data_IF_666973851110
#
_entry.id   IF_666973851110
#
_cell.length_a   1.000
_cell.length_b   1.000
_cell.length_c   1.000
_cell.angle_alpha   90.00
_cell.angle_beta   90.00
_cell.angle_gamma   90.00
#
_symmetry.space_group_name_H-M   'P 1'
#
loop_
_entity.id
_entity.type
_entity.pdbx_description
1 polymer ?
#
# COMPACT_ATOMS: atom_id res chain seq x y z
N UNK A 1 20.96 4.75 -17.75
CA UNK A 1 21.43 3.60 -18.00
C UNK A 1 22.19 3.43 -19.27
N UNK A 2 23.52 3.32 -18.82
CA UNK A 2 24.32 3.88 -19.96
C UNK A 2 24.86 2.94 -21.13
N UNK A 3 24.25 1.56 -20.80
CA UNK A 3 24.08 0.69 -22.15
C UNK A 3 25.11 -0.44 -22.51
N UNK A 4 25.59 -0.10 -21.14
CA UNK A 4 27.14 -1.35 -20.87
C UNK A 4 26.25 -2.69 -20.74
N UNK A 5 26.13 -4.11 -21.08
CA UNK A 5 26.23 -5.14 -21.49
C UNK A 5 27.06 -5.84 -20.00
N UNK A 6 26.09 -5.35 -18.47
CA UNK A 6 26.98 -6.63 -17.63
C UNK A 6 26.66 -7.99 -17.90
N UNK A 7 27.51 -8.80 -18.15
CA UNK A 7 27.26 -10.04 -18.02
C UNK A 7 27.59 -10.79 -16.48
N UNK A 8 26.75 -11.23 -16.27
CA UNK A 8 26.72 -11.65 -14.94
C UNK A 8 26.92 -13.38 -14.82
N UNK A 9 28.18 -14.31 -14.34
CA UNK A 9 27.84 -15.45 -14.25
C UNK A 9 27.39 -15.80 -12.91
N UNK A 10 26.36 -16.26 -12.80
CA UNK A 10 26.26 -17.67 -12.09
C UNK A 10 26.64 -19.14 -11.31
N UNK A 11 26.92 -19.35 -10.13
CA UNK A 11 26.93 -21.11 -10.28
C UNK A 11 25.57 -21.69 -10.21
N UNK A 12 25.34 -22.45 -11.83
CA UNK A 12 24.23 -23.18 -11.61
C UNK A 12 24.03 -24.61 -10.41
N UNK A 13 24.84 -25.11 -9.60
CA UNK A 13 24.90 -25.91 -8.96
C UNK A 13 24.34 -24.79 -7.39
N UNK A 14 24.47 -24.02 -7.20
CA UNK A 14 23.88 -23.15 -6.01
C UNK A 14 22.33 -23.12 -6.40
N UNK A 15 21.58 -23.04 -7.19
CA UNK A 15 20.41 -22.92 -7.89
C UNK A 15 19.37 -23.99 -7.65
N UNK A 16 20.01 -24.90 -8.47
CA UNK A 16 18.98 -26.06 -8.97
C UNK A 16 18.13 -26.89 -8.52
N UNK A 17 18.26 -26.73 -6.95
CA UNK A 17 17.14 -27.55 -6.45
C UNK A 17 16.11 -26.63 -6.04
N UNK A 18 16.48 -25.18 -6.13
CA UNK A 18 15.52 -24.28 -6.26
C UNK A 18 14.63 -24.11 -7.38
N UNK A 19 15.43 -23.89 -8.69
CA UNK A 19 15.20 -24.77 -9.90
C UNK A 19 14.33 -25.83 -10.21
N UNK A 20 14.89 -26.89 -9.79
CA UNK A 20 13.87 -27.98 -10.17
C UNK A 20 12.84 -27.76 -9.27
N UNK A 21 12.66 -27.84 -8.32
CA UNK A 21 11.59 -27.31 -7.39
C UNK A 21 10.58 -26.72 -8.20
N UNK A 22 10.83 -25.54 -8.44
CA UNK A 22 9.82 -24.40 -9.01
C UNK A 22 9.45 -24.88 -10.19
N UNK A 23 10.20 -25.20 -11.02
CA UNK A 23 10.07 -26.02 -12.28
C UNK A 23 8.87 -27.21 -12.56
N UNK A 24 9.13 -27.96 -11.41
CA UNK A 24 7.89 -29.46 -11.26
C UNK A 24 7.08 -28.78 -10.48
N UNK A 25 6.60 -27.43 -9.87
CA UNK A 25 5.42 -26.74 -9.69
C UNK A 25 4.96 -26.15 -10.53
N UNK A 26 5.66 -25.45 -11.33
CA UNK A 26 5.46 -25.21 -12.70
C UNK A 26 4.44 -26.08 -13.80
N UNK A 27 4.81 -27.13 -14.59
CA UNK A 27 4.58 -28.48 -15.11
C UNK A 27 3.70 -28.39 -14.25
N UNK A 28 2.94 -29.44 -12.65
CA UNK A 28 2.29 -29.83 -12.27
C UNK A 28 0.86 -28.31 -12.56
N UNK A 29 1.26 -27.17 -12.29
CA UNK A 29 0.29 -25.45 -12.79
C UNK A 29 -0.26 -26.17 -13.94
N UNK A 30 0.60 -26.21 -14.97
CA UNK A 30 0.21 -26.01 -16.58
C UNK A 30 -0.34 -27.44 -16.64
N UNK A 31 -0.14 -28.04 -15.85
CA UNK A 31 -0.97 -29.93 -16.17
C UNK A 31 -2.62 -29.75 -15.98
N UNK A 32 -2.65 -29.04 -14.68
CA UNK A 32 -4.06 -28.67 -14.16
C UNK A 32 -4.67 -27.34 -14.99
N UNK A 33 -4.10 -26.21 -15.26
CA UNK A 33 -4.62 -25.14 -16.32
C UNK A 33 -5.14 -25.72 -17.57
N UNK A 34 -4.67 -26.67 -18.34
CA UNK A 34 -5.08 -27.40 -19.66
C UNK A 34 -5.98 -27.58 -19.15
N UNK A 35 -6.88 -28.05 -18.44
CA UNK A 35 -7.78 -29.30 -17.98
C UNK A 35 -9.28 -28.32 -16.96
N UNK A 36 -8.51 -27.00 -16.79
CA UNK A 36 -9.46 -26.19 -16.15
C UNK A 36 -9.61 -25.27 -16.25
N UNK A 37 -11.33 -24.32 -16.39
CA UNK A 37 -10.93 -23.04 -17.14
C UNK A 37 -10.86 -22.57 -15.38
N UNK A 38 -9.55 -21.39 -15.72
CA UNK A 38 -9.08 -20.70 -14.22
C UNK A 38 -9.27 -19.64 -14.65
N UNK A 39 -9.71 -18.66 -13.06
CA UNK A 39 -10.79 -17.57 -12.82
C UNK A 39 -9.09 -16.64 -12.77
N UNK A 40 -8.74 -15.23 -12.68
CA UNK A 40 -7.86 -14.13 -12.19
C UNK A 40 -8.06 -14.50 -10.85
N UNK A 41 -6.91 -14.33 -10.04
CA UNK A 41 -7.18 -13.85 -9.06
C UNK A 41 -5.98 -12.35 -8.05
N UNK A 42 -6.77 -12.34 -7.92
CA UNK A 42 -5.19 -10.77 -7.69
C UNK A 42 -4.19 -11.19 -6.52
N UNK A 43 -2.56 -11.03 -7.35
CA UNK A 43 -1.61 -10.92 -6.66
C UNK A 43 -0.61 -9.76 -6.57
N UNK A 44 0.01 -9.91 -5.93
CA UNK A 44 1.14 -8.74 -5.72
C UNK A 44 1.70 -8.03 -6.98
N UNK A 45 1.91 -9.20 -8.37
CA UNK A 45 2.53 -8.67 -9.49
C UNK A 45 1.60 -8.26 -10.16
N UNK A 46 -0.03 -8.08 -10.18
CA UNK A 46 -0.66 -7.18 -11.10
C UNK A 46 -0.40 -6.03 -11.37
N UNK A 47 0.15 -5.15 -10.49
CA UNK A 47 0.52 -4.13 -10.81
C UNK A 47 1.89 -3.83 -12.60
N UNK A 48 1.91 -4.97 -11.97
CA UNK A 48 3.04 -4.96 -14.04
C UNK A 48 2.45 -6.02 -14.91
N UNK A 49 1.56 -6.48 -14.75
CA UNK A 49 1.00 -7.70 -15.21
C UNK A 49 0.28 -6.81 -16.82
N UNK A 50 1.01 -7.28 -17.83
CA UNK A 50 0.38 -7.00 -18.69
C UNK A 50 -1.46 -6.98 -19.11
N UNK A 51 -1.84 -8.65 -18.39
CA UNK A 51 -3.50 -8.66 -18.06
C UNK A 51 -4.13 -7.80 -17.10
N UNK A 52 -3.59 -7.08 -16.61
CA UNK A 52 -4.17 -6.65 -15.34
C UNK A 52 -5.41 -5.71 -15.84
N UNK A 53 -5.64 -4.75 -16.91
CA UNK A 53 -7.04 -4.43 -17.15
C UNK A 53 -7.81 -5.65 -17.88
N UNK A 54 -7.36 -6.86 -18.73
CA UNK A 54 -8.70 -7.79 -18.75
C UNK A 54 -8.60 -8.38 -17.62
N UNK A 55 -8.17 -9.01 -16.90
CA UNK A 55 -8.56 -9.11 -15.08
C UNK A 55 -9.65 -8.14 -14.38
N UNK A 56 -9.04 -6.93 -14.59
CA UNK A 56 -10.04 -5.68 -13.99
C UNK A 56 -11.34 -6.08 -14.72
N UNK A 57 -11.97 -5.77 -15.81
CA UNK A 57 -13.05 -5.91 -16.20
C UNK A 57 -13.63 -6.79 -16.17
N UNK A 58 -13.26 -8.25 -16.07
CA UNK A 58 -13.84 -9.72 -15.61
C UNK A 58 -14.30 -9.63 -14.32
N UNK A 59 -13.26 -8.83 -13.38
CA UNK A 59 -13.50 -8.80 -12.17
C UNK A 59 -14.95 -7.97 -12.18
N UNK A 60 -15.22 -7.08 -12.70
CA UNK A 60 -15.81 -5.64 -12.35
C UNK A 60 -17.23 -6.62 -13.23
N UNK A 61 -17.49 -6.86 -14.42
CA UNK A 61 -18.24 -7.86 -14.83
C UNK A 61 -18.88 -8.75 -13.92
N UNK A 62 -18.04 -9.54 -13.05
CA UNK A 62 -18.37 -10.56 -12.23
C UNK A 62 -18.67 -10.02 -10.93
N UNK A 63 -19.00 -8.46 -10.34
CA UNK A 63 -19.15 -7.82 -9.06
C UNK A 63 -18.18 -8.83 -7.99
N UNK A 64 -16.64 -9.28 -8.72
CA UNK A 64 -16.09 -9.91 -7.61
C UNK A 64 -15.48 -9.53 -6.59
N UNK A 65 -15.59 -10.35 -5.62
CA UNK A 65 -15.20 -9.81 -3.77
C UNK A 65 -13.59 -9.42 -3.87
N UNK A 66 -13.03 -9.26 -4.99
CA UNK A 66 -11.52 -8.99 -4.31
C UNK A 66 -11.34 -7.70 -4.91
N UNK A 67 -12.45 -6.90 -5.59
CA UNK A 67 -12.34 -5.47 -5.41
C UNK A 67 -12.48 -4.75 -4.12
N UNK A 68 -13.34 -5.56 -3.52
CA UNK A 68 -13.29 -4.80 -1.83
C UNK A 68 -12.22 -4.08 -1.66
N UNK A 69 -12.36 -3.02 -1.40
CA UNK A 69 -10.84 -1.89 -0.57
C UNK A 69 -11.05 -2.45 0.43
N UNK A 70 -9.30 -2.82 0.86
CA UNK A 70 -8.67 -3.44 1.80
C UNK A 70 -9.23 -4.68 2.15
N UNK A 71 -9.45 -5.68 0.86
CA UNK A 71 -9.18 -7.08 1.26
C UNK A 71 -8.45 -7.61 0.76
N UNK A 72 -7.71 -8.74 1.26
CA UNK A 72 -6.71 -9.69 1.24
C UNK A 72 -7.27 -11.17 0.65
N UNK A 73 -6.07 -11.41 -0.06
CA UNK A 73 -5.99 -12.62 -1.05
C UNK A 73 -6.65 -13.43 0.45
N UNK A 74 -6.00 -13.88 1.18
CA UNK A 74 -6.30 -14.92 2.20
C UNK A 74 -7.44 -14.88 2.47
N UNK A 75 -8.15 -13.03 3.22
CA UNK A 75 -9.94 -13.40 3.21
C UNK A 75 -10.83 -13.78 1.94
N UNK A 76 -9.83 -13.16 0.98
CA UNK A 76 -11.00 -13.29 -0.40
C UNK A 76 -11.19 -15.07 -0.13
N UNK A 77 -10.27 -15.74 0.18
CA UNK A 77 -10.36 -17.43 0.07
C UNK A 77 -10.68 -17.75 1.11
N UNK A 78 -11.15 -17.20 2.25
CA UNK A 78 -11.90 -17.63 3.31
C UNK A 78 -13.60 -17.70 3.00
N UNK A 79 -13.84 -16.37 2.66
CA UNK A 79 -15.24 -15.69 2.10
C UNK A 79 -15.97 -16.59 1.45
N UNK A 80 -14.90 -16.97 0.08
CA UNK A 80 -15.05 -17.97 -0.88
C UNK A 80 -15.74 -19.27 -0.65
N UNK A 81 -15.35 -19.85 0.77
CA UNK A 81 -15.64 -21.04 1.01
C UNK A 81 -16.86 -20.85 1.93
N UNK A 82 -17.41 -20.14 2.27
CA UNK A 82 -19.17 -19.51 2.63
C UNK A 82 -19.59 -19.16 1.77
N UNK A 83 -19.07 -19.52 0.07
CA UNK A 83 -20.19 -19.10 -0.78
C UNK A 83 -20.26 -17.40 -1.01
N UNK A 84 -19.52 -16.85 -0.37
CA UNK A 84 -19.54 -15.00 -0.59
C UNK A 84 -18.39 -14.50 -1.64
N UNK A 85 -18.45 -14.51 -2.75
CA UNK A 85 -17.94 -14.87 -3.88
C UNK A 85 -17.95 -12.99 -4.21
N UNK A 86 -18.67 -12.37 -4.33
CA UNK A 86 -19.18 -10.93 -5.09
C UNK A 86 -19.15 -9.86 -3.86
N UNK A 87 -18.88 -8.68 -4.29
CA UNK A 87 -19.03 -7.55 -3.75
C UNK A 87 -20.56 -7.96 -2.63
N UNK A 88 -21.80 -7.76 -3.73
CA UNK A 88 -22.87 -7.84 -3.46
C UNK A 88 -23.41 -8.82 -2.55
N UNK A 89 -23.00 -10.06 -2.38
CA UNK A 89 -23.30 -11.15 -1.01
C UNK A 89 -22.42 -10.65 -0.20
N UNK A 90 -21.31 -9.63 -0.16
CA UNK A 90 -20.59 -9.54 0.96
C UNK A 90 -21.21 -8.45 1.97
N UNK A 91 -21.96 -7.50 0.87
CA UNK A 91 -22.66 -6.58 1.36
C UNK A 91 -23.88 -6.77 1.94
N UNK A 92 -24.63 -7.65 1.33
CA UNK A 92 -25.89 -8.15 1.99
C UNK A 92 -26.09 -9.34 3.32
N UNK A 93 -24.27 -9.44 3.66
CA UNK A 93 -23.66 -10.48 5.06
C UNK A 93 -23.66 -9.92 5.53
N UNK A 94 -24.72 -10.40 7.21
CA UNK A 94 -24.50 -9.90 8.63
C UNK A 94 -22.94 -10.14 8.81
N UNK A 95 -22.38 -9.49 9.29
CA UNK A 95 -20.93 -10.03 9.80
C UNK A 95 -20.67 -11.05 10.63
N UNK A 96 -21.66 -11.34 11.88
CA UNK A 96 -21.52 -11.78 13.11
C UNK A 96 -22.01 -12.83 11.89
N UNK A 97 -22.74 -13.71 11.14
CA UNK A 97 -22.64 -14.54 9.98
C UNK A 97 -21.89 -15.44 9.54
N UNK A 98 -20.17 -14.50 9.31
CA UNK A 98 -18.86 -14.98 8.58
C UNK A 98 -18.92 -15.60 9.94
N UNK A 99 -18.33 -17.43 9.58
CA UNK A 99 -17.76 -18.02 9.93
C UNK A 99 -16.21 -18.35 10.46
N UNK A 100 -15.68 -17.72 9.07
CA UNK A 100 -14.04 -18.05 8.80
C UNK A 100 -13.15 -17.00 9.66
N UNK A 101 -12.20 -17.85 9.97
CA UNK A 101 -11.26 -17.18 11.25
C UNK A 101 -10.30 -15.76 10.55
N UNK A 102 -11.72 -14.56 10.21
CA UNK A 102 -11.30 -13.38 9.97
C UNK A 102 -11.21 -12.40 11.20
N UNK A 103 -10.62 -11.74 11.39
CA UNK A 103 -10.86 -10.90 13.08
C UNK A 103 -12.01 -9.96 12.77
N UNK A 104 -12.97 -9.79 13.74
CA UNK A 104 -14.22 -9.27 13.99
C UNK A 104 -14.63 -8.06 13.33
N UNK A 105 -13.20 -7.10 13.65
CA UNK A 105 -13.23 -6.06 13.10
C UNK A 105 -12.91 -5.71 11.67
N UNK A 106 -12.23 -6.96 11.41
CA UNK A 106 -12.12 -6.90 9.89
C UNK A 106 -13.39 -7.19 8.99
N UNK A 107 -14.09 -8.02 9.55
CA UNK A 107 -15.62 -8.59 9.20
C UNK A 107 -16.27 -7.78 8.68
N UNK A 108 -16.49 -6.61 10.00
CA UNK A 108 -17.26 -5.53 10.28
C UNK A 108 -16.64 -4.52 9.18
N UNK A 109 -16.10 -3.81 9.05
CA UNK A 109 -14.77 -3.22 8.08
C UNK A 109 -15.19 -3.52 6.80
N UNK A 110 -15.11 -4.59 6.02
CA UNK A 110 -15.08 -5.03 4.98
C UNK A 110 -16.64 -5.18 4.18
N UNK A 111 -16.97 -5.85 5.17
CA UNK A 111 -18.74 -5.71 4.88
C UNK A 111 -19.28 -4.04 4.51
N UNK A 112 -18.84 -3.26 5.68
CA UNK A 112 -18.89 -1.83 5.58
C UNK A 112 -19.17 -1.07 3.96
N UNK A 113 -17.61 -1.73 3.73
CA UNK A 113 -17.22 -1.39 2.89
C UNK A 113 -17.66 -1.98 1.52
N UNK A 114 -18.46 -2.87 1.28
CA UNK A 114 -18.66 -3.49 0.31
C UNK A 114 -19.99 -2.81 0.13
N UNK A 115 -20.52 -2.73 1.26
CA UNK A 115 -22.12 -1.83 1.10
C UNK A 115 -21.94 -0.99 0.46
N UNK A 116 -20.73 -0.02 0.66
CA UNK A 116 -20.44 1.57 0.35
C UNK A 116 -20.14 1.59 -1.67
N UNK A 117 -19.42 -0.09 -1.70
CA UNK A 117 -19.13 -0.05 -3.36
C UNK A 117 -20.39 -0.43 -3.66
N UNK A 118 -21.26 -1.83 -3.30
CA UNK A 118 -22.48 -1.80 -3.68
C UNK A 118 -23.60 -0.92 -4.37
N UNK A 119 -23.73 0.13 -3.34
CA UNK A 119 -24.27 1.25 -3.59
C UNK A 119 -23.94 2.20 -4.62
N UNK A 120 -22.67 2.88 -4.47
CA UNK A 120 -22.26 2.97 -6.02
C UNK A 120 -21.78 2.49 -6.99
N UNK A 121 -22.06 1.16 -7.06
CA UNK A 121 -22.25 0.20 -8.34
C UNK A 121 -23.81 0.80 -8.98
N UNK A 122 -24.92 0.67 -8.50
CA UNK A 122 -25.99 0.73 -7.94
C UNK A 122 -26.69 2.31 -8.83
N UNK A 123 -26.18 3.04 -7.60
CA UNK A 123 -27.11 4.45 -7.80
C UNK A 123 -25.84 5.80 -8.87
N UNK A 124 -24.66 4.82 -8.80
CA UNK A 124 -23.28 5.93 -9.27
C UNK A 124 -23.12 7.32 -8.37
N UNK A 125 -23.88 6.96 -7.05
CA UNK A 125 -23.13 7.84 -6.08
C UNK A 125 -22.16 7.76 -5.19
N UNK A 126 -21.35 7.67 -4.64
CA UNK A 126 -20.06 7.36 -3.57
C UNK A 126 -20.68 8.53 -2.59
N UNK A 127 -20.74 7.16 -2.18
CA UNK A 127 -20.78 8.06 -0.29
C UNK A 127 -20.14 7.40 0.72
N UNK A 128 -19.68 7.92 2.00
CA UNK A 128 -18.34 7.58 2.95
C UNK A 128 -19.06 7.79 4.36
N UNK A 129 -18.72 7.47 5.17
CA UNK A 129 -19.01 7.23 6.45
C UNK A 129 -17.66 7.60 7.35
N UNK A 130 -17.76 8.42 7.85
CA UNK A 130 -17.47 9.00 9.28
C UNK A 130 -17.05 8.18 10.16
N UNK A 131 -15.80 7.77 10.21
CA UNK A 131 -15.68 6.92 11.67
C UNK A 131 -15.52 7.93 13.04
N UNK A 132 -16.29 6.99 14.15
CA UNK A 132 -16.60 7.81 15.39
C UNK A 132 -14.88 8.19 15.94
N UNK A 133 -14.94 9.61 16.10
CA UNK A 133 -14.06 10.25 16.55
C UNK A 133 -13.74 9.75 18.38
N UNK A 134 -12.72 9.02 18.27
CA UNK A 134 -12.56 8.49 19.99
C UNK A 134 -11.60 9.60 20.73
N UNK A 135 -11.42 10.18 21.70
CA UNK A 135 -11.14 11.07 22.70
C UNK A 135 -9.40 10.46 22.64
N UNK A 136 -8.66 11.44 22.62
CA UNK A 136 -7.16 11.15 22.50
C UNK A 136 -6.50 9.87 21.36
N UNK A 137 -7.36 9.93 20.17
CA UNK A 137 -7.03 9.20 18.84
C UNK A 137 -6.85 9.98 17.86
N UNK A 138 -6.30 9.62 16.89
CA UNK A 138 -6.53 9.93 15.79
C UNK A 138 -6.38 11.59 15.76
N UNK A 139 -7.42 12.50 15.54
CA UNK A 139 -7.62 14.05 14.87
C UNK A 139 -7.55 14.66 16.02
N UNK A 140 -7.86 13.62 17.27
CA UNK A 140 -7.99 14.34 18.80
C UNK A 140 -6.69 14.67 19.33
N UNK A 141 -5.62 14.31 18.77
CA UNK A 141 -3.99 14.40 19.03
C UNK A 141 -3.27 15.09 18.40
N UNK A 142 -4.35 15.89 17.39
CA UNK A 142 -3.29 17.07 16.17
C UNK A 142 -3.29 18.73 17.09
N UNK A 143 -2.84 18.78 17.32
CA UNK A 143 -2.47 20.44 18.19
C UNK A 143 -3.42 21.51 17.54
N UNK A 144 -3.83 22.48 18.11
CA UNK A 144 -4.56 23.52 17.08
C UNK A 144 -3.46 23.58 15.90
N UNK A 145 -4.22 23.97 14.80
CA UNK A 145 -3.41 24.77 13.74
C UNK A 145 -2.27 25.97 13.64
N UNK A 146 -1.30 26.11 13.80
CA UNK A 146 -0.54 27.72 14.07
C UNK A 146 0.28 27.49 12.47
N UNK A 147 0.08 28.88 12.78
CA UNK A 147 1.44 30.19 12.15
C UNK A 147 2.91 29.12 11.77
N UNK A 148 3.66 28.42 12.88
CA UNK A 148 4.69 27.55 13.07
C UNK A 148 4.73 25.94 12.44
N UNK A 149 3.34 25.79 12.46
CA UNK A 149 3.56 24.42 11.65
C UNK A 149 4.46 24.26 10.68
N UNK A 150 4.35 22.66 10.51
CA UNK A 150 5.46 22.29 9.32
C UNK A 150 4.81 21.20 9.07
N UNK A 151 4.93 20.88 7.83
CA UNK A 151 4.34 19.77 7.02
C UNK A 151 6.23 19.15 6.54
N UNK A 152 6.21 18.07 7.18
CA UNK A 152 7.58 17.31 6.75
C UNK A 152 7.17 15.71 5.67
N UNK A 153 7.90 15.83 4.61
CA UNK A 153 7.99 14.68 3.89
C UNK A 153 9.29 14.14 4.10
N UNK A 154 9.59 13.14 4.12
CA UNK A 154 10.93 11.84 3.63
C UNK A 154 10.54 11.19 2.48
N UNK A 155 12.07 11.20 1.85
CA UNK A 155 12.04 10.50 0.66
C UNK A 155 13.74 9.29 1.12
N UNK A 156 13.58 8.31 0.89
CA UNK A 156 14.61 7.46 0.99
C UNK A 156 14.41 5.73 0.16
N UNK A 157 15.90 5.28 0.18
CA UNK A 157 16.14 4.27 -0.66
C UNK A 157 16.46 2.86 0.42
N UNK A 158 14.98 2.06 0.43
CA UNK A 158 14.71 1.24 1.58
C UNK A 158 15.88 -0.21 1.47
N UNK A 159 16.57 0.16 -0.18
CA UNK A 159 17.41 -1.29 -0.38
C UNK A 159 18.85 -0.70 -0.80
N UNK A 160 19.41 0.88 -0.40
CA UNK A 160 20.63 1.22 -0.69
C UNK A 160 21.53 0.52 0.41
N UNK A 161 23.05 -0.32 -0.13
CA UNK A 161 23.75 -0.76 0.53
C UNK A 161 23.42 -1.85 1.47
N UNK A 162 22.36 -2.77 1.68
CA UNK A 162 21.89 -3.23 2.79
C UNK A 162 21.15 -2.31 4.15
N UNK A 163 21.07 -1.58 3.58
CA UNK A 163 20.18 -0.46 4.77
C UNK A 163 19.60 1.09 4.44
N UNK A 164 17.80 0.90 4.72
CA UNK A 164 17.58 2.05 4.21
C UNK A 164 18.88 3.29 4.11
N UNK A 165 18.41 3.88 3.32
CA UNK A 165 18.78 5.41 3.06
C UNK A 165 18.21 6.35 2.85
N UNK A 166 18.17 7.77 3.41
CA UNK A 166 17.01 8.61 3.38
C UNK A 166 17.81 9.28 2.59
N UNK A 167 17.32 10.47 1.37
CA UNK A 167 18.00 11.01 0.88
C UNK A 167 17.39 12.11 0.39
N UNK A 168 16.55 12.52 0.80
CA UNK A 168 15.57 13.87 0.51
C UNK A 168 14.75 14.08 1.74
N UNK A 169 14.76 15.58 2.75
CA UNK A 169 13.79 15.71 3.96
C UNK A 169 13.37 17.11 3.08
N UNK A 170 12.12 16.88 2.76
CA UNK A 170 11.39 18.09 2.40
C UNK A 170 10.27 18.85 3.43
N UNK A 171 10.19 19.84 3.41
CA UNK A 171 9.06 20.68 4.81
C UNK A 171 8.64 21.67 4.16
N UNK A 172 7.35 21.67 4.26
CA UNK A 172 6.48 23.02 3.59
C UNK A 172 5.98 23.44 5.47
N UNK A 173 6.04 25.12 4.82
CA UNK A 173 6.26 25.89 6.42
C UNK A 173 5.83 27.23 5.90
N UNK A 174 4.94 27.97 6.59
CA UNK A 174 5.03 29.60 6.60
C UNK A 174 5.77 30.43 6.88
N UNK A 175 6.28 31.00 5.90
CA UNK A 175 7.56 31.92 6.71
C UNK A 175 7.40 33.38 7.01
N UNK A 176 6.34 33.66 7.29
CA UNK A 176 5.82 35.01 7.95
C UNK A 176 5.27 36.09 6.95
N UNK A 177 5.58 35.31 5.98
CA UNK A 177 4.62 35.94 4.57
C UNK A 177 3.45 35.16 3.49
N UNK A 178 4.38 33.76 3.23
CA UNK A 178 3.58 33.17 2.72
C UNK A 178 4.16 31.89 2.66
N UNK A 179 3.99 30.56 2.35
CA UNK A 179 3.91 29.21 2.58
C UNK A 179 5.21 29.10 1.57
N UNK A 180 5.73 28.12 2.01
CA UNK A 180 7.47 28.19 1.39
C UNK A 180 7.56 26.41 1.62
N UNK A 181 8.20 25.77 0.39
CA UNK A 181 8.54 24.80 0.30
C UNK A 181 10.44 24.67 0.19
N UNK A 182 10.89 24.03 1.42
CA UNK A 182 12.31 23.70 1.39
C UNK A 182 12.74 22.50 1.42
N UNK A 183 13.77 21.86 0.75
CA UNK A 183 14.31 20.21 0.99
C UNK A 183 15.99 20.53 1.40
N UNK A 184 16.44 19.39 1.86
CA UNK A 184 17.71 18.92 2.22
C UNK A 184 17.77 17.68 1.53
N UNK A 185 19.02 17.44 0.32
CA UNK A 185 18.93 16.77 -0.04
C UNK A 185 20.44 16.26 -0.12
N UNK A 186 20.54 15.20 -0.18
CA UNK A 186 22.31 14.51 -0.78
C UNK A 186 22.86 14.61 -1.96
N UNK A 187 23.88 15.43 -1.80
CA UNK A 187 24.75 15.63 -3.22
C UNK A 187 25.37 13.89 -3.63
N UNK A 188 25.71 12.91 -2.35
CA UNK A 188 26.40 11.50 -3.04
C UNK A 188 25.38 10.63 -1.86
N UNK A 189 25.33 9.53 -2.53
CA UNK A 189 24.67 8.23 -1.47
C UNK A 189 25.41 8.15 -0.32
N UNK A 190 26.20 8.26 0.63
CA UNK A 190 27.05 8.29 1.68
C UNK A 190 26.23 8.56 2.77
N UNK A 191 26.59 7.87 3.80
CA UNK A 191 26.45 8.23 5.34
C UNK A 191 26.67 9.86 6.00
N UNK A 192 28.22 10.25 5.49
CA UNK A 192 28.33 11.19 6.00
C UNK A 192 27.49 12.46 5.23
N UNK A 193 27.19 12.20 4.01
CA UNK A 193 26.06 13.04 3.30
C UNK A 193 24.95 13.20 3.65
N UNK A 194 24.12 12.44 3.57
CA UNK A 194 23.04 11.52 5.01
C UNK A 194 22.94 12.15 6.49
N UNK A 195 23.64 12.44 7.29
CA UNK A 195 24.01 12.98 8.23
C UNK A 195 24.00 14.05 8.54
N UNK A 196 24.63 14.85 7.11
CA UNK A 196 24.60 16.65 7.47
C UNK A 196 23.08 16.62 7.04
N UNK A 197 22.78 16.07 5.91
CA UNK A 197 21.33 16.70 5.44
C UNK A 197 20.04 16.89 6.68
N UNK A 198 20.05 15.90 7.45
CA UNK A 198 19.58 15.25 8.78
C UNK A 198 19.86 16.77 9.86
N UNK A 199 21.20 16.55 9.67
CA UNK A 199 21.69 18.39 10.63
C UNK A 199 21.07 19.16 10.43
N UNK A 200 21.37 19.64 9.57
CA UNK A 200 20.49 20.93 8.56
C UNK A 200 19.21 21.01 8.37
N UNK A 201 18.76 19.89 8.88
CA UNK A 201 16.94 19.85 8.98
C UNK A 201 16.70 20.04 10.43
N UNK A 202 17.52 19.59 11.64
CA UNK A 202 17.43 19.91 12.72
C UNK A 202 17.90 21.60 12.98
N UNK A 203 18.48 21.69 12.66
CA UNK A 203 19.39 23.29 12.92
C UNK A 203 18.33 24.41 12.25
N UNK A 204 17.54 23.73 11.33
CA UNK A 204 16.78 24.59 10.64
C UNK A 204 15.21 24.66 11.32
N UNK A 205 14.64 23.48 11.82
CA UNK A 205 14.03 22.98 12.83
C UNK A 205 13.79 24.13 14.20
N UNK A 206 14.91 23.48 15.07
CA UNK A 206 15.26 24.54 16.06
C UNK A 206 14.98 25.92 15.68
N UNK A 207 15.68 26.61 14.84
CA UNK A 207 15.60 28.28 14.37
C UNK A 207 13.95 28.41 14.01
N UNK A 208 12.79 27.70 13.03
CA UNK A 208 11.75 27.35 12.77
C UNK A 208 10.96 27.67 14.51
N UNK A 209 11.25 27.03 15.37
CA UNK A 209 10.48 26.81 16.46
C UNK A 209 10.89 27.68 17.60
N UNK A 210 11.56 28.50 17.70
CA UNK A 210 12.16 29.14 18.25
C UNK A 210 11.48 30.69 18.17
N UNK A 211 11.11 30.65 16.39
CA UNK A 211 10.13 31.55 16.47
C UNK A 211 8.84 31.61 16.76
N UNK A 212 8.19 30.11 16.72
CA UNK A 212 7.10 30.13 16.99
C UNK A 212 7.14 28.64 17.97
N UNK A 213 6.97 29.42 19.33
CA UNK A 213 7.29 28.33 20.29
C UNK A 213 5.90 27.66 20.89
N UNK A 214 5.00 27.69 20.05
CA UNK A 214 3.70 27.11 20.01
C UNK A 214 3.02 26.32 18.47
N UNK A 215 4.28 26.24 18.19
CA UNK A 215 3.76 25.03 16.91
C UNK A 215 4.28 23.29 17.33
#
# INVERSE_FOLDING_TARGET
>A
VDGTKLINSFNVSEFIDYFSFTKKNLEKFLTKVMKEKMYPEKCSFCNICDWQDVCAEKWDKDNYINQVCGIRSSQVSKLKKENISTIEKLAKTDPKKIKSKINPGSKVKLTQQAKLQEEKRLTNKSKFIFNKTETNKGFYKMPEPNEGDVFYDIEGFPQADQRPFEYLHGIYFYNGKKFEFKNFTVKDFTKKEEKKIFKELIEFLEKHFDKYPKA
#
